data_IF_184769106450
#
_entry.id   IF_184769106450
#
_cell.length_a   1.000
_cell.length_b   1.000
_cell.length_c   1.000
_cell.angle_alpha   90.00
_cell.angle_beta   90.00
_cell.angle_gamma   90.00
#
_symmetry.space_group_name_H-M   'P 1'
#
loop_
_entity.id
_entity.type
_entity.pdbx_description
1 polymer ?
#
# COMPACT_ATOMS: atom_id res chain seq x y z
N UNK A 1 12.27 11.16 8.41
CA UNK A 1 10.96 10.31 8.58
C UNK A 1 10.21 10.90 9.89
N UNK A 2 8.73 10.73 9.94
CA UNK A 2 8.21 11.00 11.30
C UNK A 2 6.84 9.60 10.87
N UNK A 3 6.73 8.80 12.02
CA UNK A 3 5.51 7.58 12.14
C UNK A 3 4.84 7.85 13.25
N UNK A 4 3.14 7.25 12.39
CA UNK A 4 2.30 7.73 13.48
C UNK A 4 1.87 6.16 13.67
N UNK A 5 1.60 5.43 14.87
CA UNK A 5 1.27 4.46 15.26
C UNK A 5 -0.68 4.64 16.00
N UNK A 6 -1.45 4.47 15.30
CA UNK A 6 -2.46 4.69 15.76
C UNK A 6 -3.74 3.34 16.22
N UNK A 7 -4.33 3.10 17.21
CA UNK A 7 -5.34 2.26 17.34
C UNK A 7 -6.80 2.40 17.34
N UNK A 8 -7.95 1.27 17.29
CA UNK A 8 -8.84 1.77 17.45
C UNK A 8 -9.72 -0.06 17.52
N UNK A 9 -10.54 0.29 18.17
CA UNK A 9 -11.33 -1.19 18.98
C UNK A 9 -13.19 -1.12 18.74
N UNK A 10 -13.39 -1.70 17.43
CA UNK A 10 -14.55 -1.99 16.66
C UNK A 10 -15.22 -3.23 17.67
N UNK A 11 -17.14 -3.39 17.74
CA UNK A 11 -17.57 -4.07 18.13
C UNK A 11 -17.59 -5.90 17.77
N UNK A 12 -17.33 -5.90 16.65
CA UNK A 12 -16.71 -7.24 16.18
C UNK A 12 -15.58 -7.17 15.41
N UNK A 13 -15.09 -8.85 15.33
CA UNK A 13 -13.85 -8.92 14.04
C UNK A 13 -14.09 -8.39 12.89
N UNK A 14 -15.38 -8.97 12.41
CA UNK A 14 -15.48 -8.38 11.02
C UNK A 14 -15.54 -7.42 10.56
N UNK A 15 -16.21 -6.03 11.95
CA UNK A 15 -16.27 -5.11 11.33
C UNK A 15 -14.89 -4.07 11.74
N UNK A 16 -14.29 -4.82 12.17
CA UNK A 16 -12.71 -4.15 12.80
C UNK A 16 -12.00 -4.18 10.91
N UNK A 17 -12.18 -5.37 10.59
CA UNK A 17 -11.77 -5.99 9.44
C UNK A 17 -11.98 -4.89 8.22
N UNK A 18 -13.61 -4.83 8.38
CA UNK A 18 -14.24 -3.78 6.85
C UNK A 18 -13.78 -2.18 7.32
N UNK A 19 -13.34 -2.10 8.59
CA UNK A 19 -13.34 -0.16 9.32
C UNK A 19 -12.12 -0.33 8.66
N UNK A 20 -10.89 -1.26 8.72
CA UNK A 20 -9.39 -1.25 8.56
C UNK A 20 -9.35 -0.65 7.45
N UNK A 21 -10.00 -1.16 6.32
CA UNK A 21 -10.04 -1.41 4.60
C UNK A 21 -10.76 -0.15 4.44
N UNK A 22 -11.77 0.55 4.78
CA UNK A 22 -12.28 2.01 4.27
C UNK A 22 -11.40 2.89 4.80
N UNK A 23 -10.74 2.53 6.38
CA UNK A 23 -9.39 3.84 6.67
C UNK A 23 -7.89 4.10 5.89
N UNK A 24 -7.78 2.99 5.07
CA UNK A 24 -6.80 2.37 4.71
C UNK A 24 -7.30 3.31 3.17
N UNK A 25 -8.49 2.64 2.65
CA UNK A 25 -9.19 3.60 1.67
C UNK A 25 -9.24 5.27 1.72
N UNK A 26 -9.49 5.29 2.49
CA UNK A 26 -9.35 7.33 2.54
C UNK A 26 -7.35 7.64 2.99
N UNK A 27 -6.72 7.19 3.25
CA UNK A 27 -5.22 7.45 3.44
C UNK A 27 -4.85 7.53 2.13
N UNK A 28 -5.18 6.25 1.56
CA UNK A 28 -4.57 5.93 0.25
C UNK A 28 -5.27 7.22 -1.23
N UNK A 29 -6.43 7.82 -0.60
CA UNK A 29 -7.07 8.66 -1.73
C UNK A 29 -6.48 9.76 -1.05
N UNK A 30 -6.22 9.67 0.18
CA UNK A 30 -5.54 11.37 0.38
C UNK A 30 -4.34 11.64 -0.34
N UNK A 31 -3.51 10.58 0.11
CA UNK A 31 -1.71 10.61 -0.77
C UNK A 31 -2.02 11.30 -2.41
N UNK A 32 -2.68 9.99 -2.70
CA UNK A 32 -3.05 9.82 -4.11
C UNK A 32 -3.52 11.86 -4.75
N UNK A 33 -4.52 12.60 -4.02
CA UNK A 33 -5.01 13.75 -4.00
C UNK A 33 -3.79 14.65 -3.87
N UNK A 34 -2.89 14.60 -2.98
CA UNK A 34 -1.14 15.17 -2.99
C UNK A 34 -0.48 14.68 -3.79
N UNK A 35 -0.60 13.88 -4.96
CA UNK A 35 0.18 12.67 -5.84
C UNK A 35 1.86 12.47 -4.51
N UNK A 36 1.56 11.97 -3.59
CA UNK A 36 2.03 11.22 -2.84
C UNK A 36 2.87 9.71 -3.50
N UNK A 37 3.50 9.37 -3.56
CA UNK A 37 4.28 7.58 -3.84
C UNK A 37 4.51 7.07 -2.71
N UNK A 38 3.73 5.18 -2.83
CA UNK A 38 3.85 4.90 -1.49
C UNK A 38 5.44 4.52 -2.15
N UNK A 39 6.20 3.99 -0.40
CA UNK A 39 7.45 4.04 -0.39
C UNK A 39 8.78 4.82 -0.84
N UNK A 40 8.24 5.74 -1.30
CA UNK A 40 9.08 7.16 -1.66
C UNK A 40 8.71 8.38 -0.60
N UNK A 41 7.02 8.38 -0.45
CA UNK A 41 7.04 9.76 -0.16
C UNK A 41 6.52 9.36 1.61
N UNK A 42 5.98 7.95 1.57
CA UNK A 42 5.58 7.11 2.69
C UNK A 42 5.51 5.93 2.52
N UNK A 43 5.35 4.96 4.03
CA UNK A 43 4.26 3.64 3.87
C UNK A 43 3.05 2.95 5.07
N UNK A 44 2.31 2.94 4.72
CA UNK A 44 1.11 2.73 5.31
C UNK A 44 1.08 1.37 5.43
N UNK A 45 0.82 1.01 6.85
CA UNK A 45 0.28 -0.99 6.53
C UNK A 45 -0.94 -0.63 7.87
N UNK A 46 -2.22 -1.20 7.63
CA UNK A 46 -3.47 -1.44 8.38
C UNK A 46 -2.90 -2.99 8.81
N UNK A 47 -3.57 -2.60 10.10
CA UNK A 47 -4.08 -4.38 10.30
C UNK A 47 -5.05 -4.74 11.76
N UNK A 48 -6.04 -5.50 11.07
CA UNK A 48 -6.93 -6.44 11.91
C UNK A 48 -6.49 -7.33 12.59
N UNK A 49 -6.85 -7.75 13.86
CA UNK A 49 -6.20 -8.86 14.78
C UNK A 49 -7.64 -9.53 14.78
N UNK A 50 -7.37 -11.12 14.35
CA UNK A 50 -8.33 -12.11 14.21
C UNK A 50 -9.21 -12.44 15.34
N UNK A 51 -10.31 -12.58 14.98
CA UNK A 51 -11.43 -12.90 16.40
C UNK A 51 -11.31 -11.79 17.20
N UNK A 52 -11.08 -10.55 17.11
CA UNK A 52 -10.92 -9.45 18.29
C UNK A 52 -11.38 -8.55 17.07
N UNK A 53 -12.15 -7.30 17.75
CA UNK A 53 -12.47 -6.36 17.27
C UNK A 53 -11.23 -5.26 17.24
N UNK A 54 -10.07 -5.54 16.98
CA UNK A 54 -8.68 -4.55 17.35
C UNK A 54 -8.62 -4.24 15.84
N UNK A 55 -7.87 -3.09 15.65
CA UNK A 55 -6.77 -2.34 15.03
C UNK A 55 -5.91 -1.53 14.70
N UNK A 56 -4.83 -1.63 14.31
CA UNK A 56 -3.92 -0.98 14.24
C UNK A 56 -3.81 -0.30 12.99
N UNK A 57 -2.95 1.24 12.80
CA UNK A 57 -2.75 1.73 11.54
C UNK A 57 -1.17 1.74 11.85
N UNK A 58 -0.56 1.95 11.23
CA UNK A 58 0.93 1.88 10.93
C UNK A 58 1.44 3.04 9.63
N UNK A 59 1.93 4.36 9.87
CA UNK A 59 2.02 5.42 8.64
C UNK A 59 3.50 5.82 9.22
N UNK A 60 4.60 5.27 7.75
CA UNK A 60 5.72 5.98 8.25
C UNK A 60 5.82 7.08 7.10
N UNK A 61 6.27 8.31 7.03
CA UNK A 61 6.02 9.50 6.50
C UNK A 61 7.59 9.66 6.17
N UNK A 62 7.91 9.89 5.36
CA UNK A 62 9.60 10.16 4.68
C UNK A 62 9.80 11.53 4.02
N UNK A 63 9.29 12.01 3.37
CA UNK A 63 9.48 12.93 2.62
C UNK A 63 8.64 14.71 3.55
N UNK A 64 9.14 15.78 3.74
CA UNK A 64 8.37 17.19 4.02
C UNK A 64 6.82 17.12 3.54
N UNK A 65 6.56 16.58 2.68
CA UNK A 65 5.21 16.67 1.84
C UNK A 65 4.11 16.11 2.40
N UNK A 66 4.62 14.48 2.72
CA UNK A 66 3.45 13.43 3.95
C UNK A 66 3.93 14.02 5.08
N UNK A 67 4.82 14.60 5.65
CA UNK A 67 4.76 14.57 7.15
C UNK A 67 3.84 15.76 7.46
N UNK A 68 3.54 17.11 6.39
CA UNK A 68 2.07 17.87 6.38
C UNK A 68 1.19 17.41 6.40
N UNK A 69 0.80 16.42 6.58
CA UNK A 69 -0.47 15.19 6.04
C UNK A 69 -0.43 14.73 7.53
N UNK A 70 0.30 14.57 8.34
CA UNK A 70 0.41 13.81 9.43
C UNK A 70 -0.38 14.84 10.71
N UNK A 71 -1.45 15.68 10.90
CA UNK A 71 -2.25 16.30 11.38
C UNK A 71 -3.50 15.12 10.92
N UNK A 72 -3.74 15.30 9.46
CA UNK A 72 -5.25 14.59 9.00
C UNK A 72 -4.93 13.36 8.99
N UNK A 73 -3.62 12.54 9.04
CA UNK A 73 -3.61 10.93 9.22
C UNK A 73 -4.28 10.72 10.37
N UNK A 74 -3.77 11.53 11.31
CA UNK A 74 -4.41 11.12 12.58
C UNK A 74 -5.58 11.23 13.41
N UNK A 75 -6.52 12.06 12.15
CA UNK A 75 -8.07 12.21 12.52
C UNK A 75 -8.68 11.43 11.09
N UNK A 76 -8.18 10.46 10.27
CA UNK A 76 -9.15 9.54 9.46
C UNK A 76 -10.02 8.79 9.59
N UNK A 77 -11.17 9.30 9.15
CA UNK A 77 -12.36 8.71 8.87
C UNK A 77 -12.71 7.86 8.14
N UNK A 78 -13.25 6.90 8.00
CA UNK A 78 -13.61 5.70 7.40
C UNK A 78 -14.26 6.25 6.78
N UNK A 79 -14.60 5.61 5.48
CA UNK A 79 -15.67 6.32 4.16
C UNK A 79 -16.86 5.30 4.88
N UNK A 80 -18.34 6.11 4.72
CA UNK A 80 -19.21 5.53 4.96
C UNK A 80 -20.63 4.92 3.93
N UNK A 81 -20.26 5.78 3.14
CA UNK A 81 -21.19 5.41 1.63
C UNK A 81 -21.39 4.00 1.15
N UNK A 82 -22.25 3.04 0.41
CA UNK A 82 -22.63 2.25 0.34
C UNK A 82 -21.40 1.93 -0.68
N UNK A 83 -20.97 2.37 -1.44
CA UNK A 83 -20.05 1.98 -2.89
C UNK A 83 -19.23 1.47 -2.16
N UNK A 84 -18.15 2.76 -1.47
CA UNK A 84 -17.04 2.25 -0.15
C UNK A 84 -17.14 1.36 0.88
N UNK A 85 -18.65 0.67 1.00
CA UNK A 85 -18.31 -0.25 1.84
C UNK A 85 -18.55 -1.60 1.04
N UNK A 86 -19.47 -1.85 -0.20
CA UNK A 86 -18.97 -2.84 -1.20
C UNK A 86 -17.95 -3.27 -1.27
N UNK A 87 -16.73 -2.19 -1.61
CA UNK A 87 -15.69 -2.08 -2.25
C UNK A 87 -14.86 -3.02 -1.49
N UNK A 88 -14.98 -1.98 0.09
CA UNK A 88 -13.93 -2.63 1.08
C UNK A 88 -14.78 -3.95 1.00
N UNK A 89 -15.86 -4.98 0.91
CA UNK A 89 -16.13 -6.42 1.20
C UNK A 89 -15.58 -6.89 -0.10
N UNK A 90 -15.51 -6.41 -0.80
CA UNK A 90 -14.86 -6.73 -2.39
C UNK A 90 -13.28 -6.77 -2.20
N UNK A 91 -12.93 -6.07 -1.38
CA UNK A 91 -10.95 -6.54 -1.66
C UNK A 91 -11.00 -7.26 -0.67
N UNK A 92 -11.74 -7.56 0.34
CA UNK A 92 -11.56 -8.83 1.74
C UNK A 92 -11.69 -9.57 0.97
N UNK A 93 -12.64 -9.97 0.03
CA UNK A 93 -12.90 -11.49 -0.47
C UNK A 93 -12.08 -11.71 -1.61
N UNK A 94 -11.39 -10.99 -2.11
CA UNK A 94 -10.65 -10.89 -3.24
C UNK A 94 -9.04 -11.51 -2.53
N UNK A 95 -8.63 -10.91 -1.57
CA UNK A 95 -7.63 -10.86 -0.49
C UNK A 95 -7.50 -12.38 0.51
N UNK A 96 -8.61 -13.06 0.79
CA UNK A 96 -8.35 -13.84 1.78
C UNK A 96 -9.69 -15.26 0.88
N UNK A 97 -9.69 -14.79 -0.29
CA UNK A 97 -10.39 -16.34 -1.49
C UNK A 97 -11.79 -16.31 -0.74
N UNK A 98 -12.97 -15.45 0.01
CA UNK A 98 -13.70 -15.58 0.76
C UNK A 98 -15.03 -15.03 0.20
N UNK A 99 -16.06 -15.06 0.68
CA UNK A 99 -17.32 -13.77 0.33
C UNK A 99 -17.71 -13.36 2.12
N UNK A 100 -17.77 -11.95 1.76
CA UNK A 100 -18.38 -11.54 3.31
C UNK A 100 -20.04 -11.27 2.59
N UNK A 101 -20.91 -11.57 3.81
CA UNK A 101 -22.00 -11.66 3.31
C UNK A 101 -22.46 -10.62 4.48
N UNK A 102 -23.37 -9.19 3.92
CA UNK A 102 -24.20 -8.16 4.92
C UNK A 102 -25.35 -8.56 4.63
N UNK A 103 -25.95 -9.02 5.51
CA UNK A 103 -27.94 -8.98 5.37
C UNK A 103 -28.25 -7.28 5.78
N UNK A 104 -27.52 -7.11 6.26
CA UNK A 104 -28.09 -5.59 6.55
C UNK A 104 -27.18 -4.03 6.47
N UNK A 105 -27.00 -3.95 5.27
CA UNK A 105 -25.62 -2.46 5.26
C UNK A 105 -26.09 -1.44 5.55
N UNK A 106 -27.66 -1.16 6.16
CA UNK A 106 -27.63 0.32 6.66
C UNK A 106 -27.13 0.23 8.38
N UNK A 107 -26.96 -0.93 8.90
CA UNK A 107 -26.56 -1.29 10.14
C UNK A 107 -25.42 -1.42 10.03
N UNK A 108 -24.68 -1.74 8.99
CA UNK A 108 -23.01 -1.56 9.22
C UNK A 108 -22.69 -0.52 9.11
N UNK A 109 -23.34 0.58 8.13
CA UNK A 109 -23.39 1.52 7.19
C UNK A 109 -23.15 2.94 9.14
N UNK A 110 -24.34 2.19 10.09
CA UNK A 110 -24.41 2.86 10.98
C UNK A 110 -23.27 2.85 12.27
N UNK A 111 -22.85 1.37 12.20
CA UNK A 111 -21.82 0.79 12.94
C UNK A 111 -20.29 1.59 12.25
N UNK A 112 -20.31 1.47 11.40
CA UNK A 112 -18.78 2.16 10.84
C UNK A 112 -18.70 3.92 10.82
N UNK A 113 -20.46 4.62 11.21
CA UNK A 113 -20.53 6.44 11.30
C UNK A 113 -19.84 6.43 12.48
N UNK A 114 -20.63 5.50 13.53
CA UNK A 114 -20.10 5.17 15.05
C UNK A 114 -19.11 5.02 15.32
N UNK A 115 -18.02 3.91 14.46
CA UNK A 115 -16.29 4.01 15.06
C UNK A 115 -15.88 5.15 14.46
N UNK A 116 -16.50 6.32 14.30
CA UNK A 116 -15.73 7.49 12.89
C UNK A 116 -15.86 8.49 14.42
N UNK A 117 -16.64 8.08 15.08
CA UNK A 117 -16.85 9.22 16.24
C UNK A 117 -15.90 9.14 17.52
N UNK A 118 -15.70 7.81 17.66
CA UNK A 118 -14.40 7.24 18.52
C UNK A 118 -13.01 8.07 17.96
N UNK A 119 -12.59 9.15 18.39
CA UNK A 119 -11.21 9.24 18.13
C UNK A 119 -10.13 8.07 18.09
N UNK A 120 -8.67 7.82 17.33
CA UNK A 120 -8.15 7.21 16.72
C UNK A 120 -7.31 7.29 18.27
N UNK A 121 -6.71 6.32 18.91
CA UNK A 121 -5.66 6.09 20.14
C UNK A 121 -4.29 6.33 19.47
N UNK A 122 -3.65 7.09 19.33
CA UNK A 122 -1.74 6.94 19.33
C UNK A 122 -1.55 6.08 20.46
N UNK A 123 -0.56 5.11 20.12
CA UNK A 123 -0.11 3.99 20.57
C UNK A 123 0.75 4.86 21.80
N UNK A 124 1.64 5.52 21.71
CA UNK A 124 2.62 6.14 22.56
C UNK A 124 2.00 7.02 23.63
N UNK A 125 0.64 7.28 23.59
CA UNK A 125 -0.85 7.85 24.50
C UNK A 125 -1.46 6.92 25.07
N UNK A 126 -1.19 5.31 25.35
CA UNK A 126 -1.86 4.00 26.00
C UNK A 126 -1.01 4.28 27.21
N UNK A 127 -1.29 4.60 28.55
CA UNK A 127 -1.46 5.09 30.07
C UNK A 127 -0.82 3.78 30.56
N UNK A 128 -2.26 2.77 30.15
CA UNK A 128 -2.79 1.45 31.03
C UNK A 128 -2.95 0.45 29.89
N UNK A 129 -2.66 -0.79 30.27
CA UNK A 129 -2.72 -2.16 29.56
C UNK A 129 -4.26 -2.23 28.71
N UNK A 130 -4.12 -1.86 27.82
CA UNK A 130 -5.17 -2.75 26.77
C UNK A 130 -4.97 -3.93 27.03
N UNK A 131 -5.99 -5.10 27.28
CA UNK A 131 -6.31 -6.01 27.28
C UNK A 131 -7.35 -6.70 26.23
N UNK A 132 -6.98 -7.03 25.17
CA UNK A 132 -8.06 -7.59 23.71
C UNK A 132 -8.25 -8.61 23.71
N UNK A 133 -9.83 -8.84 23.93
CA UNK A 133 -10.50 -10.20 24.39
C UNK A 133 -10.76 -10.42 22.94
N UNK A 134 -11.23 -12.08 22.67
CA UNK A 134 -12.19 -12.73 21.56
C UNK A 134 -13.18 -11.86 21.74
N UNK A 135 -14.11 -11.28 20.55
CA UNK A 135 -15.17 -10.92 21.02
C UNK A 135 -16.33 -12.32 19.46
N UNK A 136 -17.35 -12.11 19.53
CA UNK A 136 -18.32 -12.91 18.81
C UNK A 136 -18.29 -12.39 17.61
N UNK A 137 -18.81 -12.44 16.19
CA UNK A 137 -19.52 -12.02 14.99
C UNK A 137 -20.11 -11.73 15.17
N UNK A 138 -21.21 -10.66 14.24
CA UNK A 138 -22.36 -10.59 14.08
C UNK A 138 -23.35 -11.01 12.88
N UNK A 139 -24.27 -11.72 13.64
CA UNK A 139 -24.92 -12.48 12.93
C UNK A 139 -26.07 -11.94 11.81
N UNK A 140 -25.67 -10.47 11.43
CA UNK A 140 -26.04 -10.24 9.91
C UNK A 140 -25.17 -9.83 9.20
N UNK A 141 -23.49 -9.93 9.64
CA UNK A 141 -22.32 -10.15 8.30
C UNK A 141 -21.49 -10.42 9.42
N UNK A 142 -21.15 -11.62 8.41
CA UNK A 142 -20.40 -12.50 8.55
C UNK A 142 -18.94 -12.97 7.33
N UNK A 143 -18.03 -13.62 7.32
CA UNK A 143 -17.12 -14.16 6.09
C UNK A 143 -17.55 -15.82 5.91
N UNK A 144 -17.45 -16.44 4.71
CA UNK A 144 -17.59 -18.00 4.21
C UNK A 144 -16.92 -17.90 3.63
N UNK A 145 -16.12 -19.62 3.41
CA UNK A 145 -14.93 -20.08 2.87
C UNK A 145 -16.09 -20.41 1.27
N UNK A 146 -16.93 -20.06 0.87
CA UNK A 146 -17.56 -20.46 -0.06
C UNK A 146 -17.81 -19.30 -1.26
N UNK A 147 -16.67 -19.36 -1.84
CA UNK A 147 -16.74 -18.22 -3.08
C UNK A 147 -17.63 -18.15 -3.75
N UNK A 148 -18.53 -16.87 -3.97
CA UNK A 148 -19.98 -17.31 -4.61
C UNK A 148 -19.47 -16.35 -5.94
N UNK A 149 -18.32 -15.74 -6.07
CA UNK A 149 -17.81 -14.77 -6.97
C UNK A 149 -16.22 -15.32 -7.84
N UNK A 150 -16.33 -15.36 -8.57
CA UNK A 150 -14.44 -16.08 -9.07
C UNK A 150 -13.85 -14.46 -8.84
N UNK A 151 -12.20 -15.06 -8.64
CA UNK A 151 -11.05 -14.09 -8.23
C UNK A 151 -10.44 -14.39 -9.79
N UNK A 152 -9.85 -13.15 -9.79
CA UNK A 152 -9.16 -12.94 -10.99
C UNK A 152 -7.66 -12.52 -10.07
N UNK A 153 -6.94 -13.59 -10.55
CA UNK A 153 -5.14 -13.23 -10.15
C UNK A 153 -4.87 -12.50 -11.76
N UNK A 154 -3.46 -11.37 -11.21
CA UNK A 154 -3.08 -10.55 -12.58
C UNK A 154 -2.01 -10.11 -12.28
N UNK A 155 -0.94 -10.80 -13.04
CA UNK A 155 0.58 -10.44 -12.98
C UNK A 155 1.04 -9.29 -13.89
N UNK A 156 1.90 -8.15 -13.04
CA UNK A 156 2.38 -7.15 -13.41
C UNK A 156 3.63 -7.04 -13.32
N UNK A 157 4.37 -7.20 -14.37
CA UNK A 157 5.99 -7.10 -14.49
C UNK A 157 6.68 -6.22 -15.16
N UNK A 158 7.50 -5.14 -14.03
CA UNK A 158 8.30 -3.89 -14.73
C UNK A 158 9.71 -4.65 -14.88
N UNK A 159 10.02 -4.17 -16.47
CA UNK A 159 10.99 -5.03 -16.87
C UNK A 159 12.38 -3.45 -17.43
N UNK A 160 13.49 -3.82 -17.53
CA UNK A 160 14.53 -3.22 -18.24
C UNK A 160 15.08 -3.80 -18.84
N UNK A 161 15.54 -3.34 -19.81
CA UNK A 161 16.60 -3.39 -21.36
C UNK A 161 17.82 -4.28 -20.24
N UNK A 162 18.36 -5.18 -20.56
CA UNK A 162 19.85 -5.94 -19.83
C UNK A 162 20.59 -4.61 -20.02
N UNK A 163 20.83 -4.55 -18.58
CA UNK A 163 21.72 -3.60 -17.73
C UNK A 163 22.68 -4.23 -17.16
N UNK A 164 23.98 -4.22 -17.19
CA UNK A 164 25.62 -4.63 -16.76
C UNK A 164 26.00 -3.97 -15.55
N UNK A 165 25.17 -2.38 -15.28
CA UNK A 165 25.42 -1.66 -14.40
C UNK A 165 24.25 -2.13 -12.79
N UNK A 166 25.20 -2.85 -12.07
CA UNK A 166 24.52 -3.56 -10.96
C UNK A 166 24.01 -1.96 -9.94
N UNK A 167 24.93 -0.92 -9.83
CA UNK A 167 24.20 0.02 -9.20
C UNK A 167 22.65 0.60 -10.00
N UNK A 168 22.97 0.68 -11.16
CA UNK A 168 21.15 1.24 -11.66
C UNK A 168 20.29 -0.20 -11.65
N UNK A 169 20.90 -0.90 -11.77
CA UNK A 169 19.80 -2.07 -11.88
C UNK A 169 19.21 -2.06 -10.19
N UNK A 170 19.96 -1.84 -9.04
CA UNK A 170 19.47 -1.64 -7.44
C UNK A 170 18.38 -0.10 -7.19
N UNK A 171 18.95 0.44 -8.54
CA UNK A 171 18.03 2.01 -8.11
C UNK A 171 16.63 1.70 -9.06
N UNK A 172 16.79 1.30 -10.15
CA UNK A 172 15.18 0.54 -10.71
C UNK A 172 14.59 -0.12 -9.94
N UNK A 173 15.03 -1.26 -9.19
CA UNK A 173 14.24 -2.06 -8.32
C UNK A 173 14.02 -1.12 -7.44
N UNK A 174 14.45 -0.18 -6.70
CA UNK A 174 13.53 1.07 -5.78
C UNK A 174 12.56 1.52 -5.84
N UNK A 175 12.61 2.19 -7.86
CA UNK A 175 12.06 2.75 -8.39
C UNK A 175 10.65 2.30 -8.93
N UNK A 176 11.01 0.87 -9.15
CA UNK A 176 9.85 -0.50 -9.37
C UNK A 176 9.05 -0.57 -8.14
N UNK A 177 9.27 -0.99 -7.22
CA UNK A 177 8.70 -1.05 -5.91
C UNK A 177 8.07 0.08 -5.71
N UNK A 178 8.48 1.40 -5.96
CA UNK A 178 7.72 2.31 -5.80
C UNK A 178 6.56 2.66 -6.84
N UNK A 179 7.02 2.06 -7.52
CA UNK A 179 5.71 2.48 -9.11
C UNK A 179 4.63 1.41 -8.59
N UNK A 180 4.84 -0.03 -7.87
CA UNK A 180 4.02 -1.13 -8.03
C UNK A 180 3.32 -0.89 -6.60
N UNK A 181 3.39 -0.46 -5.57
CA UNK A 181 2.75 0.27 -4.31
C UNK A 181 2.38 1.38 -4.05
N UNK A 182 2.63 2.34 -5.62
CA UNK A 182 1.61 3.17 -5.86
C UNK A 182 0.47 3.09 -6.66
N UNK A 183 0.61 1.86 -8.04
CA UNK A 183 -0.27 1.48 -8.65
C UNK A 183 -1.22 0.85 -7.60
N UNK A 184 -0.51 -0.08 -6.82
CA UNK A 184 -1.47 -0.82 -5.94
C UNK A 184 -2.81 0.19 -5.15
N UNK A 185 -1.93 0.95 -4.64
CA UNK A 185 -2.98 2.03 -3.79
C UNK A 185 -4.09 2.38 -4.95
N UNK A 186 -3.69 2.89 -5.58
CA UNK A 186 -4.43 3.42 -7.14
C UNK A 186 -5.52 2.52 -7.32
N UNK A 187 -5.00 1.21 -7.96
CA UNK A 187 -5.90 -0.06 -8.17
C UNK A 187 -7.05 -0.47 -6.80
N UNK A 188 -6.69 -0.28 -5.80
CA UNK A 188 -7.04 -0.60 -4.89
C UNK A 188 -8.60 0.37 -4.63
N UNK A 189 -8.02 1.48 -4.59
CA UNK A 189 -8.78 2.57 -4.64
C UNK A 189 -10.01 2.78 -5.62
N UNK A 190 -9.34 2.29 -6.76
CA UNK A 190 -10.43 2.54 -8.02
C UNK A 190 -11.30 1.36 -8.67
N UNK A 191 -9.94 0.41 -8.66
CA UNK A 191 -11.11 -0.76 -9.20
C UNK A 191 -10.84 -2.00 -8.12
N UNK A 192 -10.67 -1.94 -6.57
CA UNK A 192 -10.71 -2.70 -5.77
C UNK A 192 -10.22 -3.92 -5.68
N UNK A 193 -8.71 -3.58 -6.36
CA UNK A 193 -7.52 -4.32 -6.17
C UNK A 193 -7.20 -4.88 -4.82
N UNK A 194 -6.32 -6.20 -5.20
CA UNK A 194 -5.61 -6.43 -3.73
C UNK A 194 -4.30 -6.41 -4.18
N UNK A 195 -3.56 -6.22 -3.14
CA UNK A 195 -1.82 -6.70 -3.63
C UNK A 195 -1.54 -7.94 -2.83
N UNK A 196 -1.35 -8.80 -3.59
CA UNK A 196 -0.99 -10.62 -3.19
C UNK A 196 0.21 -10.39 -2.50
N UNK A 197 1.40 -9.66 -3.28
CA UNK A 197 2.80 -9.75 -3.58
C UNK A 197 3.81 -8.32 -4.73
N UNK A 198 4.96 -8.80 -3.76
CA UNK A 198 5.49 -7.47 -4.81
C UNK A 198 7.05 -8.19 -4.37
N UNK A 199 7.61 -9.11 -5.14
CA UNK A 199 8.93 -9.24 -5.61
C UNK A 199 10.08 -9.39 -6.92
N UNK A 200 10.89 -9.04 -6.38
CA UNK A 200 12.17 -9.32 -7.53
C UNK A 200 12.27 -10.54 -8.52
N UNK A 201 12.11 -11.11 -9.50
CA UNK A 201 12.35 -12.28 -10.41
C UNK A 201 13.71 -11.96 -11.28
N UNK A 202 14.67 -12.64 -11.25
CA UNK A 202 15.70 -12.65 -12.48
C UNK A 202 15.32 -13.86 -12.85
N UNK A 203 15.21 -13.60 -14.89
CA UNK A 203 15.22 -14.51 -14.97
C UNK A 203 16.47 -14.01 -16.38
N UNK A 204 17.58 -14.91 -16.45
CA UNK A 204 18.59 -15.05 -17.45
C UNK A 204 19.11 -13.67 -16.99
N UNK A 205 19.23 -12.68 -18.07
CA UNK A 205 20.40 -11.47 -18.10
C UNK A 205 18.96 -10.39 -17.76
N UNK A 206 18.02 -10.54 -17.74
CA UNK A 206 16.52 -9.26 -17.92
C UNK A 206 16.31 -9.62 -16.16
N UNK A 207 15.92 -8.56 -15.58
CA UNK A 207 15.41 -8.52 -14.31
C UNK A 207 14.05 -7.76 -14.48
N UNK A 208 13.22 -8.53 -13.39
CA UNK A 208 11.55 -8.33 -13.50
C UNK A 208 11.34 -8.05 -12.33
N UNK A 209 10.80 -7.02 -12.09
CA UNK A 209 9.97 -6.73 -10.37
C UNK A 209 8.66 -6.62 -11.13
N UNK A 210 7.61 -7.98 -10.30
CA UNK A 210 6.80 -8.25 -10.16
C UNK A 210 5.92 -7.62 -9.37
N UNK A 211 4.44 -7.57 -9.51
CA UNK A 211 3.15 -7.06 -8.72
C UNK A 211 2.15 -8.24 -8.72
N UNK A 212 1.78 -8.96 -8.04
CA UNK A 212 0.66 -9.67 -8.08
C UNK A 212 -0.72 -9.33 -7.46
N UNK A 213 -1.91 -9.45 -8.12
CA UNK A 213 -3.14 -8.68 -7.73
C UNK A 213 -4.34 -9.66 -7.87
N UNK A 214 -4.88 -9.78 -6.91
CA UNK A 214 -6.18 -10.00 -7.01
C UNK A 214 -7.55 -9.35 -7.09
N UNK A 215 -8.35 -9.86 -7.75
CA UNK A 215 -9.70 -8.39 -7.76
C UNK A 215 -10.97 -9.64 -7.76
N UNK A 216 -11.85 -9.29 -7.30
CA UNK A 216 -13.33 -10.11 -8.47
C UNK A 216 -13.39 -9.77 -9.41
N UNK A 217 -13.79 -11.11 -10.16
CA UNK A 217 -13.72 -11.28 -11.64
C UNK A 217 -14.55 -10.21 -12.41
N UNK A 218 -15.76 -9.57 -12.16
CA UNK A 218 -16.73 -8.67 -12.43
C UNK A 218 -15.64 -7.13 -12.17
N UNK A 219 -14.62 -7.05 -11.35
CA UNK A 219 -13.97 -5.86 -11.47
C UNK A 219 -12.98 -5.75 -12.47
N UNK A 220 -12.15 -6.81 -12.28
CA UNK A 220 -10.66 -6.84 -13.25
C UNK A 220 -10.92 -6.14 -14.57
N UNK A 221 -10.19 -5.35 -14.42
CA UNK A 221 -9.58 -4.65 -15.37
C UNK A 221 -8.30 -4.66 -15.80
N UNK A 222 -7.84 -5.09 -17.03
CA UNK A 222 -6.16 -5.11 -17.45
C UNK A 222 -6.18 -3.62 -17.94
N UNK A 223 -6.92 -2.98 -18.62
CA UNK A 223 -6.63 -1.60 -19.55
C UNK A 223 -6.79 -0.55 -18.54
N UNK A 224 -7.60 -0.73 -17.48
CA UNK A 224 -7.79 0.38 -16.70
C UNK A 224 -6.13 0.04 -16.04
N UNK A 225 -5.93 -1.06 -15.31
CA UNK A 225 -4.42 -1.16 -14.74
C UNK A 225 -3.59 -0.56 -15.46
N UNK A 226 -3.45 -1.07 -16.33
CA UNK A 226 -2.31 -0.67 -17.63
C UNK A 226 -2.46 1.25 -17.47
N UNK A 227 -3.08 1.94 -17.17
CA UNK A 227 -3.54 3.46 -17.58
C UNK A 227 -3.19 3.86 -16.17
N UNK A 228 -3.25 3.09 -14.99
CA UNK A 228 -2.96 3.29 -13.45
C UNK A 228 -1.34 3.26 -13.93
N UNK A 229 -0.91 2.39 -13.82
CA UNK A 229 0.37 2.66 -14.53
C UNK A 229 1.63 3.50 -15.02
N UNK A 230 1.10 3.86 -16.39
CA UNK A 230 0.93 5.36 -17.21
C UNK A 230 0.86 6.55 -16.65
N UNK A 231 0.15 6.44 -15.74
CA UNK A 231 -0.50 7.35 -14.78
C UNK A 231 0.44 7.75 -13.94
N UNK A 232 0.83 6.88 -12.65
CA UNK A 232 2.23 6.96 -11.93
C UNK A 232 3.67 6.78 -12.15
N UNK A 233 3.59 6.56 -13.58
CA UNK A 233 5.07 6.50 -14.33
C UNK A 233 5.35 7.65 -14.98
N UNK A 234 4.21 8.74 -15.43
CA UNK A 234 4.18 9.70 -15.98
C UNK A 234 4.24 10.88 -14.75
N UNK A 235 3.65 10.79 -13.81
CA UNK A 235 3.73 11.49 -12.45
C UNK A 235 5.55 11.94 -11.76
N UNK A 236 5.88 9.90 -11.84
CA UNK A 236 7.17 10.51 -11.74
C UNK A 236 8.40 11.05 -12.49
N UNK A 237 7.56 11.38 -13.79
CA UNK A 237 8.91 12.11 -14.81
C UNK A 237 8.90 13.30 -14.69
N UNK A 238 7.78 14.11 -13.99
CA UNK A 238 7.32 15.59 -13.61
C UNK A 238 8.59 16.34 -12.68
N UNK A 239 8.90 17.06 -12.95
CA UNK A 239 10.13 17.99 -12.59
C UNK A 239 10.29 17.83 -10.96
N UNK A 240 9.05 18.04 -10.36
CA UNK A 240 9.12 18.22 -8.84
C UNK A 240 8.84 16.69 -8.49
N UNK A 241 8.44 16.04 -9.05
CA UNK A 241 8.49 14.45 -8.55
C UNK A 241 9.95 13.87 -8.66
N UNK A 242 10.48 14.18 -9.41
CA UNK A 242 11.79 13.83 -10.20
C UNK A 242 12.68 14.67 -9.35
N UNK A 243 12.35 15.61 -8.30
CA UNK A 243 13.78 16.56 -7.31
C UNK A 243 12.73 15.93 -6.28
N UNK A 244 11.56 15.34 -5.74
CA UNK A 244 11.28 14.69 -4.67
C UNK A 244 11.95 13.55 -4.30
N UNK A 245 11.97 12.57 -5.21
CA UNK A 245 12.79 11.27 -5.51
C UNK A 245 14.09 11.52 -5.26
N UNK A 246 14.93 11.68 -5.98
CA UNK A 246 16.15 12.17 -5.61
C UNK A 246 16.72 13.32 -4.52
N UNK A 247 15.66 13.91 -3.68
CA UNK A 247 16.22 14.13 -2.29
C UNK A 247 15.77 13.42 -1.59
N UNK A 248 14.92 12.22 -1.95
CA UNK A 248 14.39 11.39 -0.25
C UNK A 248 16.17 10.11 -0.76
N UNK A 249 16.39 9.44 -1.62
CA UNK A 249 16.94 8.81 -2.48
C UNK A 249 18.52 9.02 -1.98
N UNK A 250 18.83 10.86 -1.66
CA UNK A 250 19.72 11.32 -1.15
C UNK A 250 20.31 11.17 0.56
N UNK A 251 18.30 11.12 0.97
CA UNK A 251 18.67 11.13 2.73
C UNK A 251 18.44 9.70 3.27
N UNK A 252 18.20 8.49 2.25
CA UNK A 252 19.12 7.42 2.70
C UNK A 252 20.14 7.33 4.23
N UNK A 253 19.81 6.74 5.24
CA UNK A 253 20.67 6.14 6.20
C UNK A 253 21.05 5.20 7.22
N UNK A 254 21.44 4.09 6.91
CA UNK A 254 21.56 3.33 7.26
C UNK A 254 21.96 3.06 8.77
N UNK A 255 22.73 4.41 9.44
CA UNK A 255 23.55 4.15 10.92
C UNK A 255 22.44 5.22 11.68
N UNK A 256 21.23 5.51 11.35
CA UNK A 256 20.61 6.54 11.85
C UNK A 256 19.22 5.87 13.05
N UNK A 257 19.61 4.06 12.79
CA UNK A 257 18.48 3.16 13.59
C UNK A 257 17.04 3.62 13.29
N UNK A 258 16.51 4.27 12.05
CA UNK A 258 15.29 4.66 11.09
C UNK A 258 15.22 3.13 9.97
N UNK A 259 14.42 2.30 10.17
CA UNK A 259 14.29 1.57 9.32
C UNK A 259 13.53 2.28 8.11
N UNK A 260 13.89 3.69 7.69
CA UNK A 260 13.47 4.26 6.25
C UNK A 260 14.51 4.53 5.47
N UNK A 261 15.36 3.16 5.21
CA UNK A 261 16.70 3.22 3.55
C UNK A 261 15.60 1.48 3.36
N UNK A 262 16.26 1.42 2.00
CA UNK A 262 15.85 0.42 1.81
C UNK A 262 16.67 -1.14 1.94
N UNK A 263 15.65 -2.60 2.52
CA UNK A 263 15.95 -3.06 3.55
C UNK A 263 16.88 -3.89 2.82
N UNK A 264 18.45 -4.07 3.46
CA UNK A 264 19.15 -4.72 3.23
C UNK A 264 18.83 -6.18 2.91
N UNK A 265 18.61 -6.76 3.77
CA UNK A 265 18.10 -8.25 3.78
C UNK A 265 17.50 -8.42 2.02
N UNK A 266 16.83 -7.51 2.33
CA UNK A 266 15.97 -8.02 1.00
C UNK A 266 16.67 -7.82 -0.25
N UNK A 267 17.19 -6.84 -0.58
CA UNK A 267 18.16 -6.33 -1.46
C UNK A 267 19.18 -7.48 -1.98
N UNK A 268 19.76 -8.37 -1.15
CA UNK A 268 20.86 -9.29 -0.96
C UNK A 268 19.89 -10.59 -1.73
N UNK A 269 18.67 -11.10 -0.62
CA UNK A 269 17.69 -12.21 -1.13
C UNK A 269 17.23 -12.03 -2.76
N UNK A 270 16.96 -10.59 -3.33
CA UNK A 270 16.22 -10.71 -4.17
C UNK A 270 16.78 -10.60 -5.34
N UNK A 271 18.05 -9.54 -5.10
CA UNK A 271 19.10 -8.84 -6.08
C UNK A 271 19.97 -9.65 -6.23
N UNK A 272 21.15 -9.92 -4.89
CA UNK A 272 22.14 -10.20 -4.65
C UNK A 272 23.24 -8.60 -4.53
N UNK A 273 22.33 -7.97 -4.48
CA UNK A 273 23.58 -6.64 -4.67
C UNK A 273 23.34 -5.94 -3.48
N UNK A 274 24.55 -5.44 -2.67
CA UNK A 274 24.42 -4.62 -1.86
C UNK A 274 24.65 -3.33 -1.89
N UNK A 275 23.91 -1.95 -1.68
CA UNK A 275 24.09 -0.90 -2.20
C UNK A 275 23.91 0.14 -0.95
N UNK A 276 25.51 0.69 -0.44
CA UNK A 276 25.37 1.38 0.52
C UNK A 276 25.39 3.01 0.66
N UNK A 277 24.93 3.67 1.41
CA UNK A 277 24.17 5.01 1.48
C UNK A 277 24.73 5.88 0.63
N UNK A 278 26.28 5.85 0.47
CA UNK A 278 26.97 6.18 -0.78
C UNK A 278 27.03 6.58 -2.17
N UNK A 279 26.47 5.34 -1.83
CA UNK A 279 25.99 4.40 -4.00
C UNK A 279 24.98 5.01 -3.84
N UNK A 280 23.73 5.06 -3.06
CA UNK A 280 22.10 6.06 -3.08
C UNK A 280 22.46 7.41 -3.15
N UNK A 281 23.35 7.96 -2.75
CA UNK A 281 23.55 9.08 -2.92
C UNK A 281 24.20 9.94 -4.07
N UNK A 282 25.19 9.11 -5.11
CA UNK A 282 25.81 8.38 -6.68
C UNK A 282 24.91 8.81 -7.29
N UNK A 283 23.76 7.80 -6.74
CA UNK A 283 22.98 7.50 -7.91
C UNK A 283 21.65 8.18 -7.92
N UNK A 284 21.28 8.86 -6.52
CA UNK A 284 20.31 10.14 -6.83
C UNK A 284 20.31 11.59 -7.65
N UNK A 285 20.22 10.93 -8.88
CA UNK A 285 20.06 12.30 -10.09
C UNK A 285 19.03 12.45 -10.96
N UNK A 286 18.66 13.06 -10.48
CA UNK A 286 17.17 13.67 -11.68
C UNK A 286 17.25 12.69 -12.68
N UNK A 287 18.31 13.09 -13.83
CA UNK A 287 18.76 12.63 -15.11
C UNK A 287 18.63 11.21 -15.06
N UNK A 288 19.18 10.66 -14.07
CA UNK A 288 19.37 8.81 -14.22
C UNK A 288 18.35 8.42 -13.75
N UNK A 289 17.71 8.86 -12.79
CA UNK A 289 16.44 8.83 -12.80
C UNK A 289 15.43 8.47 -13.99
N UNK A 290 15.21 9.50 -14.26
CA UNK A 290 14.27 9.71 -15.41
C UNK A 290 14.84 8.66 -16.83
N UNK A 291 15.73 8.64 -16.82
CA UNK A 291 16.47 7.97 -17.66
C UNK A 291 15.70 6.36 -17.64
N UNK A 292 15.70 5.92 -16.57
CA UNK A 292 15.22 4.35 -16.15
C UNK A 292 13.73 4.53 -16.08
N UNK A 293 13.13 5.23 -15.29
CA UNK A 293 11.90 5.77 -15.60
C UNK A 293 11.13 5.40 -17.02
N UNK A 294 11.90 6.13 -18.16
CA UNK A 294 11.57 6.16 -19.54
C UNK A 294 11.99 4.82 -19.98
N UNK A 295 12.33 3.90 -19.99
CA UNK A 295 13.43 2.90 -20.20
C UNK A 295 12.14 1.62 -19.65
N UNK A 296 11.46 1.81 -18.61
CA UNK A 296 10.12 0.65 -18.13
C UNK A 296 9.41 0.11 -18.84
N UNK A 297 9.31 -1.42 -19.18
CA UNK A 297 8.55 -1.82 -20.07
C UNK A 297 7.55 -2.27 -19.15
N UNK A 298 6.34 -2.27 -19.76
CA UNK A 298 5.23 -2.73 -18.93
C UNK A 298 4.88 -4.23 -19.81
N UNK A 299 4.57 -5.27 -18.21
CA UNK A 299 3.57 -6.12 -19.01
C UNK A 299 3.17 -6.99 -17.97
N UNK A 300 1.66 -6.82 -18.24
CA UNK A 300 0.01 -7.57 -17.51
C UNK A 300 -0.18 -8.88 -18.21
N UNK A 301 0.25 -9.55 -17.52
CA UNK A 301 -0.50 -11.35 -17.62
C UNK A 301 -1.46 -11.38 -17.10
#
# INVERSE_FOLDING_TARGET
>A
MQRILICKQAASPIEAHIYEHLAMTKLKQIMQQFGLLRQIDYFALGTHYSGTGFITIDIDLYTEEAVNLAHDLRQLQALTDNESLNLAMSQIAAGNDCTIICNNLDKLQYNIAKLNKNDWQPIEKIDQLLIISPLAEHKFLYETDDPITSISHISCALKQPPNSDAALLALFYYLAFGIHGTVSDMANVRLGYYNLSEHAERINKSTSCICEFAALSNLADRDKLRDIYHEVIGKMLEKAALARISRRIKSFSYGDGKMDAPNVDMYISETGIVVGEKTWQKLAKEKTIANLLNKIILEIV
#
